data_IF_332070851555
#
_entry.id   IF_332070851555
#
_cell.length_a   1.000
_cell.length_b   1.000
_cell.length_c   1.000
_cell.angle_alpha   90.00
_cell.angle_beta   90.00
_cell.angle_gamma   90.00
#
_symmetry.space_group_name_H-M   'P 1'
#
loop_
_entity.id
_entity.type
_entity.pdbx_description
1 polymer ?
#
# COMPACT_ATOMS: atom_id res chain seq x y z
N UNK A 1 29.96 7.55 -23.49
CA UNK A 1 29.87 8.98 -22.51
C UNK A 1 29.68 8.63 -20.84
N UNK A 2 30.38 8.23 -19.97
CA UNK A 2 30.24 8.10 -18.78
C UNK A 2 29.86 9.66 -17.90
N UNK A 3 28.71 9.71 -17.96
CA UNK A 3 27.82 10.93 -17.31
C UNK A 3 28.94 10.45 -15.35
N UNK A 4 29.21 10.95 -15.51
CA UNK A 4 30.24 11.30 -14.13
C UNK A 4 29.42 12.49 -13.50
N UNK A 5 28.15 11.86 -12.49
CA UNK A 5 27.67 13.10 -12.06
C UNK A 5 28.84 14.05 -10.73
N UNK A 6 28.30 14.68 -10.65
CA UNK A 6 29.46 15.96 -10.40
C UNK A 6 29.27 15.49 -8.90
N UNK A 7 30.20 15.42 -7.84
CA UNK A 7 29.34 14.93 -6.28
C UNK A 7 29.16 16.48 -5.48
N UNK A 8 29.38 17.50 -6.13
CA UNK A 8 29.05 18.76 -5.50
C UNK A 8 27.80 19.12 -6.33
N UNK A 9 26.91 18.47 -6.97
CA UNK A 9 25.80 19.07 -7.19
C UNK A 9 24.72 18.09 -6.32
N UNK A 10 25.38 16.89 -6.13
CA UNK A 10 24.83 15.88 -5.11
C UNK A 10 24.52 16.61 -3.60
N UNK A 11 25.82 16.97 -3.45
CA UNK A 11 25.70 17.55 -1.78
C UNK A 11 24.63 18.82 -2.15
N UNK A 12 24.56 19.24 -3.25
CA UNK A 12 24.00 20.64 -2.90
C UNK A 12 22.11 20.45 -3.03
N UNK A 13 21.96 19.14 -3.68
CA UNK A 13 20.74 19.04 -3.85
C UNK A 13 19.96 18.40 -2.44
N UNK A 14 21.24 17.52 -1.97
CA UNK A 14 20.48 16.88 -0.59
C UNK A 14 20.37 18.31 0.94
N UNK A 15 21.37 19.25 -0.07
CA UNK A 15 21.00 20.57 1.05
C UNK A 15 20.43 21.48 0.73
N UNK A 16 19.44 21.38 -0.52
CA UNK A 16 17.71 22.54 -0.14
C UNK A 16 17.13 21.31 0.04
N UNK A 17 17.36 19.86 0.09
CA UNK A 17 15.72 18.77 0.66
C UNK A 17 15.93 19.47 2.49
N UNK A 18 17.24 19.73 2.57
CA UNK A 18 17.66 20.64 4.27
C UNK A 18 16.44 21.82 4.74
N UNK A 19 14.81 21.66 4.29
CA UNK A 19 13.84 22.91 4.94
C UNK A 19 13.95 22.78 6.12
N UNK A 20 13.64 23.72 6.89
CA UNK A 20 13.07 23.64 8.47
C UNK A 20 12.24 22.90 8.39
N UNK A 21 12.60 22.19 9.53
CA UNK A 21 12.17 20.12 9.82
C UNK A 21 10.67 20.41 9.99
N UNK A 22 9.65 20.95 9.95
CA UNK A 22 8.61 21.25 10.03
C UNK A 22 7.93 19.97 10.12
N UNK A 23 6.77 19.65 11.85
CA UNK A 23 6.33 18.88 12.19
C UNK A 23 5.11 18.50 10.95
N UNK A 24 4.81 17.00 11.49
CA UNK A 24 3.84 16.78 10.44
C UNK A 24 2.69 17.25 10.80
N UNK A 25 2.85 17.02 12.32
CA UNK A 25 1.50 17.20 13.22
C UNK A 25 2.21 18.46 14.37
N UNK A 26 1.06 19.51 14.49
CA UNK A 26 1.18 20.61 15.54
C UNK A 26 1.24 19.63 17.02
N UNK A 27 1.60 20.51 17.92
CA UNK A 27 1.29 19.61 19.40
C UNK A 27 -0.02 19.74 20.02
N UNK A 28 -0.75 20.75 19.25
CA UNK A 28 -1.79 21.06 20.07
C UNK A 28 -3.21 20.04 19.41
N UNK A 29 -2.13 19.52 18.18
CA UNK A 29 -3.30 18.71 17.51
C UNK A 29 -3.12 17.08 17.80
N UNK A 30 -2.18 17.17 18.92
CA UNK A 30 -1.92 15.60 19.11
C UNK A 30 -2.21 15.28 20.47
N UNK A 31 -3.30 14.12 20.49
CA UNK A 31 -4.17 13.68 21.79
C UNK A 31 -2.95 12.84 22.45
N UNK A 32 -3.44 13.47 23.80
CA UNK A 32 -2.78 12.90 24.88
C UNK A 32 -3.25 11.78 25.39
N UNK A 33 -2.84 10.40 25.65
CA UNK A 33 -3.02 9.15 26.29
C UNK A 33 -2.65 8.96 27.58
N UNK A 34 -3.42 8.29 28.50
CA UNK A 34 -2.70 8.46 29.70
C UNK A 34 -2.57 6.36 29.36
N UNK A 35 -1.56 6.32 29.89
CA UNK A 35 -0.95 4.75 29.53
C UNK A 35 -0.92 3.96 31.38
N UNK A 36 -0.51 5.30 31.88
CA UNK A 36 -0.59 4.50 33.46
C UNK A 36 -1.14 5.22 34.17
N UNK A 37 -1.06 5.44 35.51
CA UNK A 37 -0.79 6.49 36.69
C UNK A 37 -0.24 7.33 37.34
N UNK A 38 0.51 6.82 36.37
CA UNK A 38 1.97 8.10 36.73
C UNK A 38 2.40 9.26 35.66
N UNK A 39 2.19 10.67 35.83
CA UNK A 39 1.31 11.44 34.84
C UNK A 39 2.87 11.86 34.29
N UNK A 40 4.18 11.66 34.75
CA UNK A 40 5.53 11.33 34.65
C UNK A 40 5.92 10.48 33.54
N UNK A 41 5.46 9.64 34.27
CA UNK A 41 5.58 8.66 33.01
C UNK A 41 5.12 8.80 31.71
N UNK A 42 3.48 8.90 31.75
CA UNK A 42 2.57 9.22 30.64
C UNK A 42 3.35 10.52 29.55
N UNK A 43 4.07 11.32 30.11
CA UNK A 43 4.35 12.37 29.48
C UNK A 43 5.60 12.40 28.80
N UNK A 44 6.40 11.48 29.51
CA UNK A 44 7.50 11.14 28.45
C UNK A 44 6.95 10.10 27.04
N UNK A 45 5.84 8.73 27.68
CA UNK A 45 5.46 8.46 26.77
C UNK A 45 4.89 9.45 25.69
N UNK A 46 4.02 10.35 25.91
CA UNK A 46 3.30 11.23 24.90
C UNK A 46 4.64 11.98 24.11
N UNK A 47 5.60 12.28 24.67
CA UNK A 47 6.64 12.73 23.93
C UNK A 47 7.33 12.07 22.87
N UNK A 48 7.33 10.74 23.10
CA UNK A 48 8.46 9.73 22.48
C UNK A 48 7.37 9.34 21.60
N UNK A 49 5.90 9.11 21.31
CA UNK A 49 4.94 8.97 20.48
C UNK A 49 4.51 10.40 19.76
N UNK A 50 4.64 11.44 20.18
CA UNK A 50 5.10 12.38 19.21
C UNK A 50 5.78 12.57 18.20
N UNK A 51 7.31 12.36 19.03
CA UNK A 51 8.49 12.57 18.41
C UNK A 51 8.30 11.36 17.51
N UNK A 52 7.77 9.97 17.19
CA UNK A 52 7.74 9.05 16.45
C UNK A 52 6.95 9.15 15.21
N UNK A 53 5.46 9.79 15.64
CA UNK A 53 4.68 10.14 14.41
C UNK A 53 4.85 10.79 13.31
N UNK A 54 6.12 11.96 13.70
CA UNK A 54 6.18 12.55 12.87
C UNK A 54 7.38 12.43 12.36
N UNK A 55 8.38 11.82 13.12
CA UNK A 55 9.22 10.64 12.15
C UNK A 55 9.21 9.98 11.03
N UNK A 56 8.02 9.15 11.18
CA UNK A 56 7.00 7.93 10.73
C UNK A 56 6.31 8.41 9.89
N UNK A 57 5.91 9.44 9.65
CA UNK A 57 5.14 10.01 8.49
C UNK A 57 5.85 10.86 7.82
N UNK A 58 6.86 11.37 7.92
CA UNK A 58 7.71 12.22 6.79
C UNK A 58 8.29 11.54 6.11
N UNK A 59 9.30 10.43 6.96
CA UNK A 59 10.30 9.25 6.53
C UNK A 59 9.60 7.84 5.67
N UNK A 60 8.36 7.81 6.01
CA UNK A 60 7.31 7.32 4.99
C UNK A 60 7.27 7.91 3.17
N UNK A 61 6.56 9.30 3.73
CA UNK A 61 6.86 9.78 2.65
C UNK A 61 8.09 10.23 1.52
N UNK A 62 8.60 10.29 2.51
CA UNK A 62 10.03 10.79 1.35
C UNK A 62 10.65 9.20 0.85
N UNK A 63 10.71 7.94 1.34
CA UNK A 63 11.46 6.84 0.95
C UNK A 63 10.51 6.70 -0.27
N UNK A 64 9.24 6.53 0.10
CA UNK A 64 8.11 6.82 -1.08
C UNK A 64 8.68 7.49 -2.42
N UNK A 65 8.90 9.19 -2.44
CA UNK A 65 9.05 9.79 -3.49
C UNK A 65 10.51 9.30 -3.99
N UNK A 66 11.59 8.88 -3.06
CA UNK A 66 12.89 8.33 -3.90
C UNK A 66 12.79 7.09 -4.80
N UNK A 67 11.83 6.13 -4.27
CA UNK A 67 11.51 4.87 -5.14
C UNK A 67 10.73 5.34 -5.33
N UNK A 68 10.16 6.11 -6.08
CA UNK A 68 9.12 6.49 -7.08
C UNK A 68 9.83 7.48 -8.24
N UNK A 69 10.89 7.76 -7.86
CA UNK A 69 11.73 8.55 -8.56
C UNK A 69 12.89 7.97 -8.97
N UNK A 70 13.20 6.75 -8.43
CA UNK A 70 14.18 5.60 -9.31
C UNK A 70 13.80 4.71 -9.89
N UNK A 71 12.45 4.51 -9.95
CA UNK A 71 11.19 3.43 -10.66
C UNK A 71 11.15 4.73 -12.04
N UNK A 72 10.79 5.16 -12.06
CA UNK A 72 10.58 6.65 -12.96
C UNK A 72 11.37 6.42 -14.07
N UNK A 73 12.88 6.67 -13.29
CA UNK A 73 13.89 7.37 -14.03
C UNK A 73 14.70 6.01 -14.94
N UNK A 74 14.35 4.38 -14.30
CA UNK A 74 14.77 3.38 -14.74
C UNK A 74 13.50 3.70 -15.72
N UNK A 75 12.40 3.39 -15.58
CA UNK A 75 11.46 3.68 -17.28
C UNK A 75 11.54 3.97 -17.92
N UNK A 76 11.80 5.60 -17.70
CA UNK A 76 12.20 6.29 -18.87
C UNK A 76 13.51 5.50 -19.16
N UNK A 77 14.17 5.04 -19.05
CA UNK A 77 15.63 5.13 -19.90
C UNK A 77 15.29 3.51 -20.16
N UNK A 78 14.04 2.43 -19.99
CA UNK A 78 13.61 1.55 -20.80
C UNK A 78 14.72 0.33 -19.94
N UNK A 79 15.17 0.64 -18.80
CA UNK A 79 16.05 -0.42 -17.87
C UNK A 79 14.84 -1.31 -16.87
N UNK A 80 15.63 -2.51 -17.54
CA UNK A 80 14.34 -3.77 -16.62
C UNK A 80 14.26 -3.25 -15.12
N UNK A 81 12.65 -3.75 -15.12
CA UNK A 81 12.49 -3.66 -13.12
C UNK A 81 13.40 -4.47 -12.81
N UNK A 82 14.13 -5.91 -13.22
CA UNK A 82 15.06 -6.62 -12.34
C UNK A 82 16.18 -5.86 -11.75
N UNK A 83 16.41 -4.87 -12.23
CA UNK A 83 17.71 -3.58 -12.01
C UNK A 83 16.87 -2.38 -10.42
N UNK A 84 15.72 -2.39 -11.17
CA UNK A 84 15.25 -1.74 -9.38
C UNK A 84 14.69 -2.61 -8.47
N UNK A 85 14.64 -3.94 -8.65
CA UNK A 85 14.40 -5.02 -7.43
C UNK A 85 15.96 -5.15 -7.04
N UNK A 86 17.00 -5.23 -7.69
CA UNK A 86 18.57 -5.58 -7.09
C UNK A 86 18.79 -4.25 -6.67
N UNK A 87 18.37 -2.82 -7.11
CA UNK A 87 18.53 -1.53 -5.98
C UNK A 87 18.20 -1.60 -4.85
N UNK A 88 17.06 -1.91 -4.71
CA UNK A 88 16.04 -1.68 -3.60
C UNK A 88 16.93 -2.88 -2.31
N UNK A 89 17.31 -4.01 -3.04
CA UNK A 89 17.85 -5.65 -1.66
C UNK A 89 18.80 -4.89 -1.57
N UNK A 90 19.92 -3.88 -2.51
CA UNK A 90 21.36 -3.33 -1.90
C UNK A 90 20.63 -2.37 -0.80
N UNK A 91 19.93 -1.45 -0.76
CA UNK A 91 19.68 -0.90 -0.44
C UNK A 91 18.42 -1.33 1.23
N UNK A 92 18.52 -2.49 1.39
CA UNK A 92 17.84 -3.26 2.66
C UNK A 92 16.32 -3.22 2.51
N UNK A 93 15.95 -2.91 1.20
CA UNK A 93 14.41 -2.77 1.27
C UNK A 93 13.79 -3.81 0.08
N UNK A 94 12.54 -5.04 0.99
CA UNK A 94 12.05 -5.25 -0.12
C UNK A 94 10.87 -4.76 -1.13
N UNK A 95 10.65 -5.46 -2.12
CA UNK A 95 9.74 -4.71 -3.30
C UNK A 95 8.12 -4.41 -2.35
N UNK A 96 7.68 -5.06 -1.54
CA UNK A 96 6.48 -4.95 -0.75
C UNK A 96 6.87 -3.96 -0.23
N UNK A 97 7.69 -4.07 0.92
CA UNK A 97 7.92 -2.65 1.74
C UNK A 97 7.68 -0.72 0.65
N UNK A 98 8.26 -1.13 -0.51
CA UNK A 98 9.05 -0.14 -1.33
C UNK A 98 7.36 0.51 -1.74
N UNK A 99 6.91 -0.60 -2.63
CA UNK A 99 5.52 -0.47 -2.85
C UNK A 99 4.41 0.27 -2.32
N UNK A 100 4.29 -0.34 -0.56
CA UNK A 100 3.05 0.24 0.39
C UNK A 100 4.43 1.94 0.69
N UNK A 101 5.29 2.59 0.65
CA UNK A 101 5.86 3.86 0.56
C UNK A 101 5.45 4.42 -0.67
N UNK A 102 5.53 3.96 -1.65
CA UNK A 102 5.14 4.35 -3.31
C UNK A 102 3.81 4.68 -3.58
N UNK A 103 2.80 3.89 -2.91
CA UNK A 103 1.56 4.09 -2.78
C UNK A 103 1.10 5.28 -2.21
N UNK A 104 1.57 5.63 -0.56
CA UNK A 104 1.60 6.46 0.47
C UNK A 104 2.16 7.60 -0.34
N UNK A 105 3.02 7.86 -1.36
CA UNK A 105 3.84 9.12 -1.61
C UNK A 105 2.89 9.60 -2.88
N UNK A 106 2.25 8.66 -3.46
CA UNK A 106 1.63 8.59 -4.83
C UNK A 106 0.24 9.70 -4.67
N UNK A 107 -0.33 8.97 -3.64
CA UNK A 107 -1.25 10.09 -3.20
C UNK A 107 -1.33 11.26 -2.24
N UNK A 108 -0.39 11.04 -1.43
CA UNK A 108 0.20 11.97 -0.49
C UNK A 108 0.44 13.62 -1.77
N UNK A 109 1.37 13.05 -3.40
CA UNK A 109 1.41 14.30 -3.76
C UNK A 109 0.74 14.82 -4.65
N UNK A 110 -0.52 13.70 -4.81
CA UNK A 110 -1.41 14.33 -5.59
C UNK A 110 -2.55 15.26 -4.83
N UNK A 111 -2.73 15.04 -3.70
CA UNK A 111 -3.33 15.87 -2.76
C UNK A 111 -2.69 17.74 -2.79
N UNK A 112 -3.92 18.54 -2.59
CA UNK A 112 -3.18 20.13 -2.51
C UNK A 112 -3.65 20.00 -0.87
N UNK A 113 -4.53 19.68 -0.30
CA UNK A 113 -5.04 20.07 0.85
C UNK A 113 -3.48 19.78 2.04
N UNK A 114 -2.87 20.48 2.91
CA UNK A 114 -2.20 20.59 4.14
C UNK A 114 -2.69 19.24 4.75
N UNK A 115 -4.07 19.47 5.58
CA UNK A 115 -4.63 18.96 6.06
C UNK A 115 -5.07 17.43 5.43
N UNK A 116 -4.99 17.01 4.48
CA UNK A 116 -5.22 15.73 4.42
C UNK A 116 -4.44 15.13 3.39
N UNK A 117 -3.07 15.81 3.76
CA UNK A 117 -1.51 15.41 3.12
C UNK A 117 -1.45 14.71 4.74
N UNK A 118 -1.58 15.50 5.47
CA UNK A 118 -1.30 14.85 7.06
C UNK A 118 -2.29 13.85 7.25
N UNK A 119 -3.36 13.50 7.28
CA UNK A 119 -4.12 12.82 7.68
C UNK A 119 -3.40 11.04 6.47
N UNK A 120 -3.00 11.38 5.39
CA UNK A 120 -2.44 10.25 4.49
C UNK A 120 -1.19 9.87 4.81
N UNK A 121 -0.19 11.04 5.46
CA UNK A 121 1.00 10.55 6.00
C UNK A 121 0.96 9.34 7.10
N UNK A 122 -0.38 9.72 7.96
CA UNK A 122 -0.33 8.71 8.83
C UNK A 122 -1.28 7.83 8.91
N UNK A 123 -1.64 7.67 7.28
CA UNK A 123 -2.77 6.89 7.69
C UNK A 123 -2.33 5.07 7.33
N UNK A 124 -3.00 4.12 8.39
CA UNK A 124 -2.41 2.64 8.52
C UNK A 124 -2.37 2.10 7.01
N UNK A 125 -1.85 1.33 6.84
CA UNK A 125 -1.31 0.88 5.43
C UNK A 125 -2.59 0.26 4.69
N UNK A 126 -3.50 -0.63 5.43
CA UNK A 126 -4.99 -1.15 5.21
C UNK A 126 -5.45 0.35 4.70
N UNK A 127 -5.92 1.48 5.34
CA UNK A 127 -6.67 2.31 4.27
C UNK A 127 -5.96 3.29 3.00
N UNK A 128 -4.18 2.99 3.21
CA UNK A 128 -3.92 3.40 1.79
C UNK A 128 -3.81 2.29 0.86
N UNK A 129 -3.91 1.14 1.07
CA UNK A 129 -4.42 -0.18 -0.04
C UNK A 129 -5.44 -0.07 -0.55
N UNK A 130 -6.51 -0.05 0.22
CA UNK A 130 -7.82 0.39 0.17
C UNK A 130 -8.09 1.56 -0.78
N UNK A 131 -7.65 2.68 -0.29
CA UNK A 131 -7.65 3.89 -1.47
C UNK A 131 -7.15 3.48 -2.98
N UNK A 132 -6.07 2.43 -2.93
CA UNK A 132 -5.66 1.95 -4.19
C UNK A 132 -6.24 1.15 -4.45
N UNK A 133 -7.34 0.50 -4.22
CA UNK A 133 -8.32 -0.61 -4.97
C UNK A 133 -9.70 0.42 -5.79
N UNK A 134 -10.04 2.05 -5.52
CA UNK A 134 -10.88 2.46 -6.20
C UNK A 134 -10.49 2.86 -8.05
N UNK A 135 -11.48 2.73 -8.34
CA UNK A 135 -11.00 2.49 -9.89
C UNK A 135 -11.15 4.11 -10.09
N UNK A 136 -11.91 4.86 -10.15
CA UNK A 136 -11.92 6.25 -9.94
C UNK A 136 -11.20 7.32 -9.13
N UNK A 137 -10.15 7.23 -9.68
CA UNK A 137 -9.02 8.74 -8.88
C UNK A 137 -9.42 9.48 -8.54
N UNK A 138 -9.99 10.39 -9.61
CA UNK A 138 -10.53 11.58 -9.29
C UNK A 138 -11.44 11.85 -8.46
N UNK A 139 -12.43 10.66 -8.44
CA UNK A 139 -13.61 11.14 -7.99
C UNK A 139 -13.03 10.85 -6.03
N UNK A 140 -12.09 9.62 -5.66
CA UNK A 140 -11.60 9.21 -4.48
C UNK A 140 -10.18 10.24 -3.89
N UNK A 141 -9.52 11.23 -4.48
CA UNK A 141 -8.93 12.10 -4.07
C UNK A 141 -9.57 13.52 -4.40
N UNK A 142 -10.81 14.18 -5.10
CA UNK A 142 -11.56 14.68 -4.85
C UNK A 142 -12.39 14.71 -3.05
N UNK A 143 -12.93 13.44 -2.91
CA UNK A 143 -12.87 12.94 -1.36
C UNK A 143 -12.01 13.17 0.07
N UNK A 144 -10.55 12.85 -0.72
CA UNK A 144 -9.93 13.36 0.41
C UNK A 144 -9.34 14.91 0.40
N UNK A 145 -9.57 15.28 -0.47
CA UNK A 145 -9.65 16.70 -0.44
C UNK A 145 -10.56 17.43 1.05
N UNK A 146 -11.79 16.93 0.92
CA UNK A 146 -12.75 17.21 2.04
C UNK A 146 -12.89 16.99 3.38
N UNK A 147 -11.91 15.38 3.45
CA UNK A 147 -12.12 15.24 5.03
C UNK A 147 -11.05 15.87 5.89
N UNK A 148 -11.56 15.59 6.91
CA UNK A 148 -11.18 16.32 8.42
C UNK A 148 -10.62 15.51 9.20
N UNK A 149 -10.56 14.31 9.04
CA UNK A 149 -10.08 13.04 9.31
C UNK A 149 -10.10 11.98 9.42
N UNK A 150 -9.22 10.92 9.86
CA UNK A 150 -8.81 9.38 9.23
C UNK A 150 -10.21 8.70 9.28
N UNK A 151 -11.36 8.63 10.20
CA UNK A 151 -12.48 8.27 10.60
C UNK A 151 -13.30 8.63 9.66
N UNK A 152 -13.20 9.56 8.77
CA UNK A 152 -14.32 9.83 7.58
C UNK A 152 -13.96 8.90 6.32
N UNK A 153 -12.44 8.94 6.39
CA UNK A 153 -11.78 7.70 5.07
C UNK A 153 -12.35 6.60 5.57
N UNK A 154 -12.39 6.20 6.44
CA UNK A 154 -12.79 4.60 7.05
C UNK A 154 -14.49 4.17 6.54
N UNK A 155 -15.33 5.40 7.12
CA UNK A 155 -16.65 5.35 6.72
C UNK A 155 -16.75 5.72 5.34
N UNK A 156 -15.78 6.09 4.01
CA UNK A 156 -16.01 6.24 2.70
C UNK A 156 -15.86 5.36 2.34
N UNK A 157 -15.00 4.53 2.74
CA UNK A 157 -14.24 3.13 2.20
C UNK A 157 -15.29 2.21 2.39
N UNK A 158 -15.88 1.98 3.75
CA UNK A 158 -16.67 0.73 3.90
C UNK A 158 -18.63 1.17 2.92
N UNK A 159 -18.37 2.25 2.97
CA UNK A 159 -19.66 2.67 2.53
C UNK A 159 -20.16 2.87 1.04
N UNK A 160 -18.43 2.72 0.41
CA UNK A 160 -18.40 2.46 -0.96
C UNK A 160 -18.44 1.12 -1.26
N UNK A 161 -17.68 0.40 -0.47
CA UNK A 161 -17.47 -1.39 -0.39
C UNK A 161 -18.50 -2.04 -0.16
N UNK A 162 -20.14 -1.45 0.38
CA UNK A 162 -21.59 -1.13 0.60
C UNK A 162 -22.13 -1.69 -0.20
N UNK A 163 -21.85 -0.10 -0.85
CA UNK A 163 -22.89 0.37 -2.39
C UNK A 163 -22.65 -0.67 -3.53
N UNK A 164 -20.96 -1.40 -3.52
CA UNK A 164 -20.37 -2.10 -4.44
C UNK A 164 -21.59 -3.70 -4.32
N UNK A 165 -21.56 -4.10 -2.79
CA UNK A 165 -22.20 -5.22 -3.03
C UNK A 165 -23.66 -5.32 -3.26
N UNK A 166 -24.03 -3.92 -3.13
CA UNK A 166 -25.79 -3.69 -3.60
C UNK A 166 -26.11 -3.39 -4.81
N UNK A 167 -24.73 -3.15 -5.72
CA UNK A 167 -24.83 -3.30 -6.68
C UNK A 167 -24.26 -4.18 -7.98
N UNK A 168 -23.44 -5.57 -7.17
CA UNK A 168 -23.20 -6.41 -8.00
C UNK A 168 -24.58 -7.14 -8.77
N UNK A 169 -25.18 -7.10 -10.23
CA UNK A 169 -25.37 -8.62 -10.75
C UNK A 169 -23.71 -9.01 -10.75
N UNK A 170 -24.93 -10.50 -9.91
CA UNK A 170 -24.02 -11.40 -9.65
C UNK A 170 -23.33 -11.62 -11.09
N UNK A 171 -21.89 -11.59 -11.86
CA UNK A 171 -21.14 -12.06 -12.87
C UNK A 171 -21.69 -13.88 -12.45
N UNK A 172 -22.51 -14.07 -13.22
CA UNK A 172 -22.87 -15.55 -13.36
C UNK A 172 -21.58 -15.95 -14.35
N UNK A 173 -20.75 -16.74 -13.44
CA UNK A 173 -19.84 -17.28 -14.49
C UNK A 173 -20.55 -18.11 -15.42
N UNK A 174 -20.93 -18.15 -16.58
CA UNK A 174 -21.06 -18.80 -17.65
C UNK A 174 -19.73 -19.92 -18.21
N UNK A 175 -20.03 -20.80 -17.32
CA UNK A 175 -18.98 -22.09 -17.59
C UNK A 175 -19.59 -22.21 -18.70
N UNK A 176 -19.33 -22.51 -19.71
CA UNK A 176 -19.37 -23.70 -21.00
C UNK A 176 -19.59 -25.43 -20.69
N UNK A 177 -20.35 -26.16 -20.84
CA UNK A 177 -20.49 -27.36 -20.23
C UNK A 177 -19.14 -27.98 -21.09
N UNK A 178 -18.57 -27.93 -22.04
CA UNK A 178 -17.76 -28.51 -22.90
C UNK A 178 -16.09 -27.89 -22.39
N UNK A 179 -16.01 -26.64 -22.05
CA UNK A 179 -15.22 -26.49 -21.19
C UNK A 179 -14.50 -27.09 -19.71
N UNK A 180 -15.86 -26.81 -19.07
CA UNK A 180 -15.69 -28.03 -17.54
C UNK A 180 -15.35 -29.69 -17.80
N UNK A 181 -15.95 -29.79 -18.73
CA UNK A 181 -15.62 -31.12 -19.51
C UNK A 181 -14.04 -31.63 -19.63
N UNK A 182 -13.86 -31.05 -20.64
CA UNK A 182 -12.41 -30.90 -20.68
C UNK A 182 -11.08 -30.49 -19.78
N UNK A 183 -11.61 -29.74 -18.91
CA UNK A 183 -11.07 -29.46 -17.50
C UNK A 183 -10.67 -30.42 -16.72
N UNK A 184 -11.68 -31.21 -16.44
CA UNK A 184 -12.13 -32.31 -15.89
C UNK A 184 -11.45 -33.48 -16.27
N UNK A 185 -11.57 -33.49 -17.40
CA UNK A 185 -10.92 -34.30 -17.91
C UNK A 185 -9.35 -34.54 -18.33
N UNK A 186 -9.06 -33.02 -18.28
CA UNK A 186 -7.06 -33.59 -18.04
C UNK A 186 -6.88 -33.10 -16.76
N UNK A 187 -7.75 -33.03 -15.92
CA UNK A 187 -7.23 -32.99 -14.33
C UNK A 187 -6.97 -34.20 -14.17
N UNK A 188 -8.09 -34.99 -14.51
CA UNK A 188 -7.98 -36.58 -14.37
C UNK A 188 -6.99 -37.95 -14.64
N UNK A 189 -6.19 -37.10 -16.12
CA UNK A 189 -4.88 -37.83 -16.11
C UNK A 189 -3.87 -37.27 -15.93
N UNK A 190 -4.07 -35.83 -15.10
CA UNK A 190 -2.85 -35.12 -14.84
C UNK A 190 -2.26 -35.54 -13.55
N UNK A 191 -3.42 -36.11 -12.67
CA UNK A 191 -2.97 -36.27 -10.94
C UNK A 191 -2.25 -37.82 -11.06
N UNK A 192 -2.59 -38.59 -11.98
CA UNK A 192 -2.28 -40.17 -11.80
C UNK A 192 -0.67 -39.84 -11.32
N UNK A 193 0.16 -38.67 -12.78
CA UNK A 193 1.23 -38.44 -12.67
C UNK A 193 2.11 -37.88 -11.72
N UNK A 194 1.31 -37.12 -10.48
CA UNK A 194 1.61 -36.15 -9.52
C UNK A 194 2.51 -36.78 -8.51
N UNK A 195 3.38 -36.33 -7.91
CA UNK A 195 3.74 -36.97 -6.46
C UNK A 195 2.70 -37.24 -5.59
N UNK A 196 2.67 -38.12 -4.79
CA UNK A 196 1.84 -38.75 -3.72
C UNK A 196 1.25 -37.28 -2.68
N UNK A 197 2.15 -36.19 -2.20
CA UNK A 197 1.66 -35.28 -1.57
C UNK A 197 1.25 -34.19 -2.36
N UNK A 198 1.24 -34.23 -3.59
CA UNK A 198 0.38 -33.25 -4.54
C UNK A 198 -0.57 -33.43 -4.72
N UNK A 199 -0.99 -35.50 -4.98
CA UNK A 199 -2.17 -35.91 -5.24
C UNK A 199 -3.00 -35.78 -3.55
N UNK A 200 -2.30 -35.95 -2.54
CA UNK A 200 -3.55 -35.52 -1.66
C UNK A 200 -3.77 -33.84 -1.80
N UNK A 201 -3.19 -32.85 -1.62
CA UNK A 201 -3.66 -31.71 -1.77
C UNK A 201 -4.27 -31.58 -2.99
N UNK A 202 -4.03 -32.26 -4.24
CA UNK A 202 -5.28 -32.30 -5.21
C UNK A 202 -7.03 -32.60 -4.42
N UNK A 203 -6.61 -33.84 -4.32
CA UNK A 203 -8.04 -34.58 -3.22
C UNK A 203 -8.37 -33.79 -2.02
N UNK A 204 -7.86 -32.56 -1.55
CA UNK A 204 -8.43 -32.13 -0.25
C UNK A 204 -9.25 -30.81 -0.94
N UNK A 205 -8.38 -30.11 -1.84
CA UNK A 205 -9.22 -29.21 -2.91
C UNK A 205 -10.13 -29.34 -3.49
N UNK A 206 -10.93 -31.08 -4.37
CA UNK A 206 -11.45 -31.32 -4.59
C UNK A 206 -13.06 -31.70 -3.74
N UNK A 207 -12.57 -32.25 -2.23
CA UNK A 207 -13.02 -31.78 -1.75
C UNK A 207 -14.04 -30.90 -1.22
N UNK A 208 -13.54 -29.72 -0.94
CA UNK A 208 -13.62 -28.66 -0.64
C UNK A 208 -14.43 -28.03 -2.03
N UNK A 209 -14.36 -28.25 -3.33
CA UNK A 209 -15.17 -28.09 -4.43
C UNK A 209 -16.55 -28.84 -4.06
N UNK A 210 -16.42 -29.76 -4.04
CA UNK A 210 -17.83 -30.81 -3.65
C UNK A 210 -18.99 -29.87 -2.55
N UNK A 211 -18.06 -29.66 -1.43
CA UNK A 211 -19.29 -29.14 -0.43
C UNK A 211 -19.57 -28.05 -0.81
N UNK A 212 -18.67 -27.09 -1.15
CA UNK A 212 -19.39 -25.67 -2.03
C UNK A 212 -20.68 -26.47 -2.49
N UNK A 213 -20.38 -27.18 -3.84
CA UNK A 213 -21.56 -27.59 -4.90
C UNK A 213 -22.58 -27.85 -4.07
N UNK A 214 -22.64 -28.87 -2.88
CA UNK A 214 -23.61 -29.63 -2.14
C UNK A 214 -24.11 -28.85 -0.98
N UNK A 215 -24.00 -27.41 -1.17
CA UNK A 215 -24.22 -26.49 0.05
C UNK A 215 -25.69 -25.67 -0.54
#
# INVERSE_FOLDING_TARGET
MTVKLNLDDFKKEISLTKKKDENLIDLKDFEYISYTNNNEVDDFLNEKSFMLINFIGKSNIFLGNIFLEVQNYLNDNSIEETTYCDWLQRNGFNRMTALRYKKRAEIFSSLLSENSKKIIALANQKTIDEIYKFNDRQAILTYLEEINNISEIENFLNNALTLKKDGEEVEIIEVDSLDLENRVRKLSTSIENLEPKKQKQVDSLLKKIEKIMSS
#
